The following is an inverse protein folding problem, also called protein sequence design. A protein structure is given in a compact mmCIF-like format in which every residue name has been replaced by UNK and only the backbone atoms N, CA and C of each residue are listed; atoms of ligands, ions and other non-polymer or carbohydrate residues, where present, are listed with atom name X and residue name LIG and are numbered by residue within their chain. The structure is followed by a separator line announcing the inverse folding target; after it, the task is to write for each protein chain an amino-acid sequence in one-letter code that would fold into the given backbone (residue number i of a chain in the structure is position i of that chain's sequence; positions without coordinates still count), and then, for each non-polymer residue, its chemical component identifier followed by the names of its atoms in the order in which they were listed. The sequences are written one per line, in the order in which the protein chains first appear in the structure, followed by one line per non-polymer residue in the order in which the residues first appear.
data_IF_923825061756
#
_entry.id   IF_923825061756
#
_cell.length_a   1.000
_cell.length_b   1.000
_cell.length_c   1.000
_cell.angle_alpha   90.00
_cell.angle_beta   90.00
_cell.angle_gamma   90.00
#
_symmetry.space_group_name_H-M   'P 1'
#
loop_
_entity.id
_entity.type
_entity.pdbx_description
1 polymer ?
#
# COMPACT_ATOMS: atom_id res chain seq x y z
N UNK A 1 -12.82 2.18 7.25
CA UNK A 1 -11.12 1.53 6.60
C UNK A 1 -11.37 0.39 8.17
N UNK A 2 -11.02 -0.98 7.71
CA UNK A 2 -10.52 -1.54 8.53
C UNK A 2 -9.33 -2.04 8.68
N UNK A 3 -8.90 -1.38 9.67
CA UNK A 3 -7.25 -1.43 10.02
C UNK A 3 -7.56 -1.16 11.60
N UNK A 4 -6.87 -2.28 12.43
CA UNK A 4 -7.32 -2.05 13.78
C UNK A 4 -6.30 -1.73 14.26
N UNK A 5 -6.37 -0.67 15.48
CA UNK A 5 -5.31 0.08 16.23
C UNK A 5 -4.51 -0.93 16.55
N UNK A 6 -4.63 -1.90 16.92
CA UNK A 6 -3.43 -2.89 17.09
C UNK A 6 -2.41 -2.83 16.02
N UNK A 7 -3.49 -3.58 14.55
CA UNK A 7 -2.83 -3.70 13.68
C UNK A 7 -1.63 -2.13 12.87
N UNK A 8 -2.26 -1.44 13.33
CA UNK A 8 -1.40 -0.13 12.61
C UNK A 8 -0.05 -0.09 13.87
N UNK A 9 -0.21 0.08 15.07
CA UNK A 9 0.63 0.01 16.00
C UNK A 9 1.88 -1.40 15.79
N UNK A 10 1.77 -2.22 15.94
CA UNK A 10 2.40 -3.38 15.06
C UNK A 10 3.49 -3.32 14.13
N UNK A 11 2.29 -2.72 13.02
CA UNK A 11 3.05 -1.94 11.49
C UNK A 11 4.21 -0.83 11.79
N UNK A 12 3.62 -0.09 12.30
CA UNK A 12 4.43 0.99 12.96
C UNK A 12 6.46 0.53 14.06
N UNK A 13 5.53 -0.41 14.55
CA UNK A 13 6.99 -1.11 15.73
C UNK A 13 7.66 -2.15 15.10
N UNK A 14 7.19 -2.69 14.21
CA UNK A 14 8.04 -3.83 12.83
C UNK A 14 8.82 -2.58 11.71
N UNK A 15 8.77 -1.79 12.03
CA UNK A 15 9.29 -0.44 10.58
C UNK A 15 10.27 0.67 11.75
N UNK A 16 10.12 0.50 13.02
CA UNK A 16 10.85 1.01 14.02
C UNK A 16 11.65 -0.02 14.32
N UNK A 17 11.93 -1.07 14.53
CA UNK A 17 12.62 -1.99 14.62
C UNK A 17 13.48 -2.28 13.48
N UNK A 18 13.23 -2.71 12.16
CA UNK A 18 13.76 -2.43 10.89
C UNK A 18 14.70 -1.53 10.49
N UNK A 19 14.71 -0.20 10.72
CA UNK A 19 15.28 0.96 11.09
C UNK A 19 16.01 1.25 11.66
N UNK A 20 16.22 0.79 13.12
CA UNK A 20 16.73 0.69 14.46
C UNK A 20 16.43 2.05 14.85
N UNK A 21 15.02 2.98 14.87
CA UNK A 21 15.38 4.19 15.00
C UNK A 21 13.92 4.34 16.15
N UNK A 22 13.63 5.54 16.65
CA UNK A 22 11.84 5.51 16.97
C UNK A 22 11.50 6.90 16.44
N UNK A 23 10.29 6.22 15.61
CA UNK A 23 9.88 7.42 15.10
C UNK A 23 8.76 8.30 15.49
N UNK A 24 8.14 7.41 17.10
CA UNK A 24 7.07 8.17 17.46
C UNK A 24 7.83 7.59 19.22
N UNK A 25 7.56 8.97 20.18
CA UNK A 25 7.90 9.22 21.84
C UNK A 25 5.84 8.54 22.06
N UNK A 26 6.08 7.91 22.50
CA UNK A 26 4.57 7.49 23.16
C UNK A 26 4.71 8.13 25.12
N UNK A 27 4.29 8.90 25.48
CA UNK A 27 4.39 9.57 26.59
C UNK A 27 2.79 9.39 27.19
N UNK A 28 2.54 9.63 28.50
CA UNK A 28 1.03 9.28 29.09
C UNK A 28 0.47 10.04 28.43
N UNK A 29 0.78 11.30 28.12
CA UNK A 29 0.25 12.65 27.00
C UNK A 29 -0.35 12.15 25.81
N UNK A 30 0.42 11.33 25.39
CA UNK A 30 -0.32 11.11 23.92
C UNK A 30 1.19 10.79 22.99
N UNK A 31 0.87 10.57 21.75
CA UNK A 31 2.08 9.93 20.89
C UNK A 31 2.28 11.13 19.69
N UNK A 32 3.86 11.77 20.32
CA UNK A 32 4.24 12.89 19.29
C UNK A 32 5.47 12.15 18.30
N UNK A 33 5.98 12.38 17.43
CA UNK A 33 7.07 12.40 16.63
C UNK A 33 8.09 13.11 17.22
N UNK A 34 9.46 11.83 16.99
CA UNK A 34 10.85 12.18 17.23
C UNK A 34 11.40 13.35 16.15
N UNK A 35 12.37 13.94 16.75
CA UNK A 35 13.04 14.50 15.46
C UNK A 35 13.23 14.18 14.62
N UNK A 36 13.73 13.05 14.45
CA UNK A 36 14.21 12.39 13.49
C UNK A 36 12.77 11.59 12.85
N UNK A 37 12.23 11.27 13.42
CA UNK A 37 10.75 10.94 13.35
C UNK A 37 9.86 12.18 12.05
N UNK A 38 10.42 13.09 12.50
CA UNK A 38 9.58 14.53 11.65
C UNK A 38 9.87 14.23 10.35
N UNK A 39 10.97 14.19 10.35
CA UNK A 39 12.08 14.11 8.97
C UNK A 39 11.94 13.07 8.07
N UNK A 40 11.80 11.98 8.66
CA UNK A 40 11.22 10.37 7.94
C UNK A 40 9.67 10.13 7.47
N UNK A 41 8.94 10.36 8.52
CA UNK A 41 7.44 10.92 8.36
C UNK A 41 7.53 11.60 6.82
N UNK A 42 8.37 13.04 6.49
CA UNK A 42 8.00 13.83 5.43
C UNK A 42 8.61 12.76 4.55
N UNK A 43 9.70 12.40 4.50
CA UNK A 43 10.34 11.43 3.22
C UNK A 43 9.59 10.47 3.09
N UNK A 44 8.66 9.65 4.11
CA UNK A 44 7.70 9.03 3.52
C UNK A 44 6.25 8.85 3.03
N UNK A 45 5.56 10.35 3.22
CA UNK A 45 4.97 10.92 2.42
C UNK A 45 5.27 11.13 0.88
N UNK A 46 6.72 11.58 0.57
CA UNK A 46 6.98 11.64 -0.43
C UNK A 46 7.42 10.42 -1.30
N UNK A 47 7.35 9.13 -0.25
CA UNK A 47 7.54 7.62 -0.96
C UNK A 47 6.29 7.43 -1.56
N UNK A 48 5.31 7.71 -0.78
CA UNK A 48 3.92 7.19 -0.64
C UNK A 48 3.48 7.71 -1.61
N UNK A 49 3.30 9.06 -2.09
CA UNK A 49 3.01 10.01 -3.01
C UNK A 49 3.74 9.35 -4.47
N UNK A 50 4.65 9.00 -4.67
CA UNK A 50 5.53 8.67 -5.85
C UNK A 50 5.26 7.29 -6.36
N UNK A 51 4.97 6.00 -4.96
CA UNK A 51 4.33 4.83 -5.16
C UNK A 51 2.69 5.12 -5.78
N UNK A 52 1.94 6.13 -5.27
CA UNK A 52 0.89 6.45 -6.14
C UNK A 52 0.18 6.70 -7.06
N UNK A 53 1.27 7.63 -7.88
CA UNK A 53 1.76 8.62 -8.92
C UNK A 53 2.24 7.35 -9.97
N UNK A 54 3.10 6.14 -9.28
CA UNK A 54 3.12 4.99 -10.06
C UNK A 54 1.98 3.70 -10.28
N UNK A 55 1.47 3.58 -9.28
CA UNK A 55 0.26 2.79 -9.77
C UNK A 55 -0.55 3.59 -10.36
N UNK A 56 -0.91 4.63 -10.29
CA UNK A 56 -2.21 5.74 -11.15
C UNK A 56 -1.68 5.28 -12.81
N UNK A 57 -0.13 5.57 -13.02
CA UNK A 57 0.40 5.78 -14.24
C UNK A 57 0.19 4.25 -14.96
N UNK A 58 0.39 2.77 -14.17
CA UNK A 58 0.46 1.57 -14.40
C UNK A 58 -0.89 1.00 -14.97
N UNK A 59 -2.06 1.89 -13.65
CA UNK A 59 -3.36 1.29 -14.16
C UNK A 59 -3.35 2.30 -15.54
N UNK A 60 -3.80 3.27 -15.88
CA UNK A 60 -3.55 4.14 -17.26
C UNK A 60 -3.16 3.60 -18.42
N UNK A 61 -1.69 2.53 -18.39
CA UNK A 61 -1.57 1.76 -19.29
C UNK A 61 -1.96 0.64 -19.60
N UNK A 62 -2.76 -0.12 -18.31
CA UNK A 62 -3.56 -1.02 -18.51
C UNK A 62 -4.92 -0.67 -19.29
N UNK A 63 -5.31 0.50 -18.76
CA UNK A 63 -7.19 0.88 -19.46
C UNK A 63 -6.34 1.06 -20.82
N UNK A 64 -5.25 1.36 -21.62
CA UNK A 64 -5.24 1.63 -22.87
C UNK A 64 -5.59 0.57 -23.67
N UNK A 65 -4.88 -0.83 -22.96
CA UNK A 65 -4.71 -2.04 -23.60
C UNK A 65 -5.77 -3.12 -23.38
N UNK A 66 -7.32 -2.53 -23.56
CA UNK A 66 -8.47 -3.02 -23.39
C UNK A 66 -8.80 -4.03 -24.94
N UNK A 67 -8.48 -5.17 -24.76
CA UNK A 67 -8.52 -5.83 -25.58
C UNK A 67 -9.87 -4.80 -26.36
N UNK A 68 -9.86 -5.55 -27.85
CA UNK A 68 -10.68 -5.51 -29.00
C UNK A 68 -11.84 -5.92 -28.92
N UNK A 69 -12.66 -4.75 -28.95
CA UNK A 69 -14.56 -5.63 -28.69
C UNK A 69 -14.71 -5.71 -29.68
N UNK A 70 -14.26 -7.23 -30.63
CA UNK A 70 -14.66 -8.01 -31.53
C UNK A 70 -16.33 -9.24 -30.53
N UNK A 71 -17.24 -8.47 -31.28
CA UNK A 71 -18.41 -9.61 -31.28
C UNK A 71 -18.26 -11.13 -31.68
N UNK A 72 -17.49 -11.75 -31.08
CA UNK A 72 -17.32 -13.43 -31.61
C UNK A 72 -18.47 -14.15 -30.87
N UNK A 73 -19.16 -14.98 -31.84
CA UNK A 73 -20.41 -15.52 -31.45
C UNK A 73 -20.04 -16.91 -30.24
N UNK A 74 -21.07 -17.12 -29.76
CA UNK A 74 -21.25 -18.41 -28.82
C UNK A 74 -20.36 -19.73 -28.31
N UNK A 75 -19.84 -19.86 -26.92
CA UNK A 75 -19.53 -21.17 -26.84
C UNK A 75 -17.97 -21.14 -26.91
N UNK A 76 -17.19 -20.47 -26.20
CA UNK A 76 -16.22 -21.03 -24.98
C UNK A 76 -15.62 -19.78 -23.98
N UNK A 77 -15.70 -20.31 -22.92
CA UNK A 77 -15.54 -20.43 -21.95
C UNK A 77 -14.26 -19.31 -21.08
N UNK A 78 -14.98 -18.22 -21.11
CA UNK A 78 -13.51 -16.72 -20.91
C UNK A 78 -13.36 -17.50 -19.57
N UNK A 79 -12.31 -18.31 -19.34
CA UNK A 79 -11.16 -18.83 -18.21
C UNK A 79 -10.76 -16.98 -18.06
N UNK A 80 -11.50 -16.17 -16.71
CA UNK A 80 -10.81 -14.88 -16.88
C UNK A 80 -9.06 -14.75 -16.61
N UNK A 81 -9.05 -13.44 -17.05
CA UNK A 81 -7.07 -13.69 -17.26
C UNK A 81 -7.28 -12.93 -15.77
N UNK A 82 -6.62 -14.18 -14.65
CA UNK A 82 -6.03 -13.59 -13.70
C UNK A 82 -5.30 -12.80 -13.66
N UNK A 83 -5.57 -11.13 -13.02
CA UNK A 83 -4.65 -9.93 -12.32
C UNK A 83 -5.07 -9.41 -11.11
N UNK A 84 -4.91 -10.54 -10.60
CA UNK A 84 -5.75 -10.33 -8.98
C UNK A 84 -4.25 -9.93 -7.75
N UNK A 85 -3.85 -8.94 -8.77
CA UNK A 85 -2.97 -8.13 -7.51
C UNK A 85 -3.09 -8.13 -6.44
N UNK A 86 -3.09 -9.99 -5.85
CA UNK A 86 -3.19 -9.44 -4.40
C UNK A 86 -1.89 -8.72 -3.90
N UNK A 87 -2.40 -7.66 -3.52
CA UNK A 87 -1.22 -6.78 -2.59
C UNK A 87 -1.42 -7.09 -1.67
N UNK A 88 -0.50 -8.09 -0.40
CA UNK A 88 -0.40 -8.80 0.52
C UNK A 88 -0.95 -8.31 1.64
N UNK A 89 -2.38 -9.23 1.70
CA UNK A 89 -2.96 -8.20 3.00
C UNK A 89 -3.00 -9.68 4.15
N UNK A 90 -2.14 -10.81 3.95
CA UNK A 90 -1.93 -11.99 4.62
C UNK A 90 -0.94 -11.92 5.33
N UNK A 91 -0.47 -11.35 6.02
CA UNK A 91 0.78 -11.47 7.38
C UNK A 91 0.90 -10.70 8.35
N UNK A 92 -0.19 -10.98 9.59
CA UNK A 92 0.60 -10.75 11.19
C UNK A 92 -0.77 -11.23 11.64
N UNK A 93 -0.51 -12.29 11.81
CA UNK A 93 -0.93 -12.77 13.49
C UNK A 93 -0.43 -11.78 14.90
#
# INVERSE_FOLDING_TARGET
MHVTQSGISRAIASLEDELGIYLFNRTRLGVEPTVDGKELIQDAEGIVLKVQEFEEKARKKLLCRKKPSGKFGHSYVWQRPFVEIKINKEFYY
#
